data_IF_743979012243
#
_entry.id   IF_743979012243
#
_cell.length_a   1.000
_cell.length_b   1.000
_cell.length_c   1.000
_cell.angle_alpha   90.00
_cell.angle_beta   90.00
_cell.angle_gamma   90.00
#
_symmetry.space_group_name_H-M   'P 1'
#
loop_
_entity.id
_entity.type
_entity.pdbx_description
1 polymer ?
#
# COMPACT_ATOMS: atom_id res chain seq x y z
N UNK A 1 9.62 -40.77 -32.57
CA UNK A 1 7.93 -40.51 -32.45
C UNK A 1 7.90 -39.45 -31.10
N UNK A 2 8.62 -38.54 -31.20
CA UNK A 2 9.48 -37.69 -30.35
C UNK A 2 8.23 -36.90 -29.36
N UNK A 3 8.16 -37.29 -27.91
CA UNK A 3 7.14 -36.45 -27.43
C UNK A 3 7.32 -35.41 -27.21
N UNK A 4 6.13 -34.55 -26.95
CA UNK A 4 6.11 -32.68 -27.03
C UNK A 4 6.02 -32.34 -25.31
N UNK A 5 6.95 -32.08 -25.23
CA UNK A 5 7.34 -31.26 -24.27
C UNK A 5 6.75 -29.73 -24.06
N UNK A 6 5.89 -29.61 -23.59
CA UNK A 6 4.86 -28.45 -23.32
C UNK A 6 5.85 -27.87 -22.30
N UNK A 7 7.13 -26.70 -22.88
CA UNK A 7 7.83 -25.61 -22.15
C UNK A 7 6.84 -24.75 -21.29
N UNK A 8 6.45 -24.69 -19.90
CA UNK A 8 5.82 -23.52 -19.20
C UNK A 8 6.47 -22.54 -19.54
N UNK A 9 5.28 -21.87 -20.40
CA UNK A 9 5.07 -20.24 -20.67
C UNK A 9 5.04 -19.39 -19.40
N UNK A 10 6.32 -18.38 -19.16
CA UNK A 10 6.17 -17.77 -17.90
C UNK A 10 4.89 -17.16 -17.84
N UNK A 11 3.88 -16.38 -16.70
CA UNK A 11 2.77 -15.96 -16.53
C UNK A 11 3.20 -14.39 -17.64
N UNK A 12 4.26 -13.83 -17.87
CA UNK A 12 4.29 -12.52 -18.48
C UNK A 12 4.42 -12.80 -19.61
N UNK A 13 4.91 -13.91 -20.71
CA UNK A 13 4.52 -14.25 -21.60
C UNK A 13 3.30 -14.23 -22.29
N UNK A 14 2.19 -14.15 -21.34
CA UNK A 14 0.71 -14.41 -21.37
C UNK A 14 -0.44 -12.51 -21.82
N UNK A 15 1.10 -11.81 -21.32
CA UNK A 15 0.90 -10.66 -20.90
C UNK A 15 0.23 -10.02 -23.03
N UNK A 16 0.66 -10.58 -23.56
CA UNK A 16 0.75 -10.12 -25.35
C UNK A 16 -0.58 -10.59 -25.76
N UNK A 17 -1.04 -12.06 -25.28
CA UNK A 17 -1.97 -12.74 -25.15
C UNK A 17 -3.44 -12.07 -25.36
N UNK A 18 -3.29 -10.63 -24.21
CA UNK A 18 -4.19 -10.00 -23.56
C UNK A 18 -4.83 -8.78 -24.07
N UNK A 19 -3.76 -8.01 -24.78
CA UNK A 19 -3.59 -6.56 -25.59
C UNK A 19 -4.24 -6.84 -27.00
N UNK A 20 -4.38 -7.53 -27.57
CA UNK A 20 -5.24 -7.98 -28.66
C UNK A 20 -4.10 -8.43 -30.15
N UNK A 21 -4.55 -8.03 -31.37
CA UNK A 21 -3.55 -8.77 -32.33
C UNK A 21 -2.53 -7.58 -32.70
N UNK A 22 -0.85 -7.96 -32.78
CA UNK A 22 0.01 -7.42 -32.40
C UNK A 22 0.44 -6.23 -33.88
N UNK A 23 0.05 -5.34 -33.88
CA UNK A 23 0.36 -4.07 -35.15
C UNK A 23 1.51 -4.15 -35.69
N UNK A 24 2.65 -5.04 -35.09
CA UNK A 24 3.94 -4.70 -35.47
C UNK A 24 4.50 -5.82 -35.86
N UNK A 25 4.31 -5.76 -37.72
CA UNK A 25 4.96 -6.35 -38.36
C UNK A 25 6.49 -6.73 -38.73
N UNK A 26 7.17 -6.38 -37.74
CA UNK A 26 8.53 -6.55 -37.85
C UNK A 26 9.03 -8.13 -36.99
N UNK A 27 10.63 -8.84 -37.81
CA UNK A 27 10.20 -9.90 -37.67
C UNK A 27 11.40 -10.08 -36.21
N UNK A 28 11.26 -8.77 -35.26
CA UNK A 28 12.16 -8.28 -34.17
C UNK A 28 11.60 -9.04 -32.75
N UNK A 29 12.01 -9.25 -32.18
CA UNK A 29 11.89 -9.81 -30.76
C UNK A 29 10.95 -8.20 -30.04
N UNK A 30 9.84 -8.90 -29.36
CA UNK A 30 8.48 -8.08 -28.95
C UNK A 30 9.44 -7.36 -27.65
N UNK A 31 9.19 -6.27 -27.27
CA UNK A 31 9.68 -5.57 -25.75
C UNK A 31 9.04 -6.77 -24.54
N UNK A 32 7.69 -7.24 -24.81
CA UNK A 32 7.55 -8.34 -23.71
C UNK A 32 8.67 -9.49 -23.85
N UNK A 33 8.82 -9.92 -24.90
CA UNK A 33 9.86 -11.24 -25.10
C UNK A 33 11.43 -10.94 -24.38
N UNK A 34 11.46 -9.78 -25.09
CA UNK A 34 12.72 -9.04 -24.44
C UNK A 34 13.10 -9.07 -22.34
N UNK A 35 11.77 -8.82 -21.98
CA UNK A 35 11.28 -8.84 -20.83
C UNK A 35 11.36 -10.10 -20.32
N UNK A 36 10.77 -10.97 -20.68
CA UNK A 36 10.33 -12.16 -19.77
C UNK A 36 11.58 -13.05 -19.84
N UNK A 37 12.67 -12.58 -21.44
CA UNK A 37 14.07 -13.66 -21.40
C UNK A 37 14.89 -13.06 -20.01
N UNK A 38 14.83 -11.48 -19.53
CA UNK A 38 15.46 -10.59 -18.64
C UNK A 38 14.92 -11.26 -17.19
N UNK A 39 13.81 -11.22 -16.87
CA UNK A 39 12.87 -11.82 -15.92
C UNK A 39 13.73 -13.29 -15.54
N UNK A 40 13.63 -14.26 -16.68
CA UNK A 40 13.84 -15.64 -16.73
C UNK A 40 15.20 -15.78 -15.87
N UNK A 41 16.12 -15.31 -16.95
CA UNK A 41 17.32 -15.16 -16.38
C UNK A 41 17.54 -15.13 -15.17
N UNK A 42 17.32 -13.82 -14.31
CA UNK A 42 17.53 -13.36 -12.89
C UNK A 42 16.75 -14.62 -11.68
N UNK A 43 15.71 -15.25 -11.92
CA UNK A 43 14.79 -15.49 -11.31
C UNK A 43 15.66 -16.94 -11.01
N UNK A 44 16.27 -17.44 -12.75
CA UNK A 44 17.03 -18.85 -12.55
C UNK A 44 18.33 -18.49 -11.36
N UNK A 45 18.86 -17.37 -11.83
CA UNK A 45 20.37 -16.96 -10.46
C UNK A 45 20.04 -16.68 -9.40
N UNK A 46 18.40 -16.17 -8.71
CA UNK A 46 18.15 -16.23 -7.90
C UNK A 46 17.77 -17.31 -7.28
N UNK A 47 17.31 -18.41 -8.18
CA UNK A 47 16.71 -19.76 -7.29
C UNK A 47 18.15 -20.64 -6.90
N UNK A 48 18.55 -20.50 -8.00
CA UNK A 48 20.33 -21.30 -8.02
C UNK A 48 21.09 -20.97 -6.59
N UNK A 49 21.15 -19.36 -6.62
CA UNK A 49 22.24 -18.80 -5.10
C UNK A 49 21.41 -19.29 -3.83
N UNK A 50 19.89 -19.35 -3.61
CA UNK A 50 19.41 -19.76 -2.88
C UNK A 50 19.74 -20.68 -2.44
N UNK A 51 19.01 -21.99 -3.58
CA UNK A 51 19.60 -23.47 -2.77
C UNK A 51 20.59 -23.84 -2.59
N UNK A 52 21.93 -23.50 -3.05
CA UNK A 52 23.34 -23.23 -2.84
C UNK A 52 23.48 -22.38 -1.60
N UNK A 53 22.96 -21.41 -1.09
CA UNK A 53 22.71 -20.80 0.40
C UNK A 53 22.57 -21.78 1.53
N UNK A 54 21.27 -22.25 1.34
CA UNK A 54 20.35 -23.35 2.03
C UNK A 54 21.36 -24.45 1.97
N UNK A 55 21.73 -24.96 1.21
CA UNK A 55 22.59 -26.13 0.85
C UNK A 55 23.63 -26.75 1.89
N UNK A 56 24.45 -25.04 1.87
CA UNK A 56 25.48 -24.60 2.37
C UNK A 56 25.77 -24.18 4.18
N UNK A 57 24.35 -23.76 4.50
CA UNK A 57 24.25 -23.44 5.71
C UNK A 57 23.34 -24.72 6.46
N UNK A 58 22.61 -25.39 6.03
CA UNK A 58 21.49 -25.95 6.52
C UNK A 58 21.86 -27.64 6.36
N UNK A 59 23.10 -27.95 7.36
CA UNK A 59 23.26 -29.50 7.69
C UNK A 59 22.29 -29.80 8.80
N UNK A 60 21.99 -31.30 8.24
CA UNK A 60 21.04 -31.60 9.06
C UNK A 60 20.96 -31.83 10.60
N UNK A 61 22.34 -32.16 10.78
CA UNK A 61 22.31 -31.64 12.63
C UNK A 61 22.31 -30.23 12.99
N UNK A 62 21.85 -29.35 12.60
CA UNK A 62 21.75 -28.10 12.54
C UNK A 62 20.61 -27.29 12.92
N UNK A 63 19.57 -28.57 12.13
CA UNK A 63 17.97 -28.30 12.08
C UNK A 63 17.19 -29.50 13.12
N UNK A 64 18.25 -30.12 13.46
CA UNK A 64 18.23 -31.33 15.07
C UNK A 64 18.49 -30.10 15.94
N UNK A 65 19.23 -29.48 16.25
CA UNK A 65 19.99 -28.42 17.24
C UNK A 65 19.30 -26.86 17.38
N UNK A 66 18.39 -27.21 16.83
CA UNK A 66 17.16 -25.42 16.64
C UNK A 66 16.65 -25.65 17.65
N UNK A 67 17.57 -25.26 19.13
CA UNK A 67 16.55 -25.21 20.37
C UNK A 67 15.38 -24.18 19.74
N UNK A 68 14.04 -24.70 20.02
CA UNK A 68 12.40 -23.94 20.06
C UNK A 68 12.88 -22.26 20.39
N UNK A 69 13.02 -21.58 19.30
CA UNK A 69 12.66 -20.49 19.21
C UNK A 69 11.80 -19.63 20.18
N UNK A 70 11.89 -19.60 21.36
CA UNK A 70 11.19 -18.56 22.01
C UNK A 70 10.94 -17.44 21.11
N UNK A 71 9.70 -17.17 20.76
CA UNK A 71 9.29 -15.82 20.66
C UNK A 71 9.35 -15.16 21.61
N UNK A 72 9.87 -14.51 22.54
CA UNK A 72 9.69 -13.50 23.59
C UNK A 72 8.28 -12.96 23.07
N UNK A 73 7.48 -13.12 23.61
CA UNK A 73 6.11 -12.15 23.85
C UNK A 73 6.68 -10.69 24.14
N UNK A 74 7.17 -9.94 22.73
CA UNK A 74 7.29 -8.51 23.28
C UNK A 74 6.30 -8.02 23.72
N UNK A 75 6.53 -7.80 25.11
CA UNK A 75 4.84 -7.38 25.59
C UNK A 75 4.62 -6.09 24.84
N UNK A 76 3.48 -6.03 24.26
CA UNK A 76 2.40 -5.02 23.58
C UNK A 76 2.92 -3.75 23.81
N UNK A 77 3.75 -3.43 22.80
CA UNK A 77 4.21 -1.77 23.09
C UNK A 77 3.22 -0.88 23.25
N UNK A 78 1.47 -1.54 23.42
CA UNK A 78 0.49 -0.80 23.55
C UNK A 78 0.10 -1.15 24.90
N UNK A 79 -0.55 -0.05 26.22
CA UNK A 79 -1.06 -0.41 27.36
C UNK A 79 -2.36 -0.44 27.22
N UNK A 80 -3.39 -0.43 25.89
CA UNK A 80 -4.74 -0.22 25.99
C UNK A 80 -5.09 -1.48 25.41
N UNK A 81 -6.51 -1.71 25.90
CA UNK A 81 -7.62 -2.62 25.59
C UNK A 81 -7.74 -3.14 24.02
N UNK A 82 -7.93 -3.68 23.32
CA UNK A 82 -7.98 -3.76 22.30
C UNK A 82 -9.52 -3.29 21.55
N UNK A 83 -9.81 -2.51 20.49
CA UNK A 83 -11.27 -2.48 20.54
C UNK A 83 -11.83 -3.65 19.62
N UNK A 84 -12.93 -4.09 20.24
CA UNK A 84 -13.71 -5.32 18.94
C UNK A 84 -14.08 -5.00 17.85
N UNK A 85 -13.65 -5.31 16.94
CA UNK A 85 -14.21 -5.03 15.76
C UNK A 85 -15.61 -5.21 14.98
N UNK A 86 -15.81 -4.38 14.83
CA UNK A 86 -17.99 -4.15 14.65
C UNK A 86 -18.22 -3.23 13.17
N UNK A 87 -19.45 -3.50 12.85
CA UNK A 87 -19.59 -2.88 11.51
C UNK A 87 -20.77 -1.84 12.26
N UNK A 88 -20.73 -0.65 12.57
CA UNK A 88 -21.98 0.51 12.66
C UNK A 88 -21.43 1.86 12.26
N UNK A 89 -22.30 2.87 12.83
CA UNK A 89 -22.13 4.18 12.47
C UNK A 89 -21.25 4.98 13.55
N UNK A 90 -20.84 4.26 14.45
CA UNK A 90 -19.98 5.39 15.28
C UNK A 90 -18.57 4.80 15.24
N UNK A 91 -17.84 5.92 15.46
CA UNK A 91 -16.23 5.86 15.95
C UNK A 91 -16.39 5.35 17.61
N UNK A 92 -15.52 4.11 17.29
CA UNK A 92 -15.14 3.10 18.51
C UNK A 92 -13.50 4.14 19.01
N UNK A 93 -13.13 3.65 20.18
CA UNK A 93 -12.13 4.46 20.63
C UNK A 93 -11.98 3.19 21.92
N UNK A 94 -10.64 2.87 22.09
CA UNK A 94 -9.95 2.38 23.19
C UNK A 94 -10.62 2.92 24.85
N UNK A 95 -10.65 2.37 25.78
CA UNK A 95 -11.51 2.52 27.00
C UNK A 95 -10.32 3.45 27.70
N UNK A 96 -10.36 4.93 28.07
CA UNK A 96 -9.89 5.88 28.72
C UNK A 96 -8.96 6.85 27.73
N UNK A 97 -9.70 6.67 26.26
CA UNK A 97 -8.90 7.92 25.25
C UNK A 97 -10.67 8.06 24.71
N UNK A 98 -10.33 9.54 23.77
CA UNK A 98 -11.45 9.97 23.67
C UNK A 98 -11.21 10.52 22.37
N UNK A 99 -12.05 10.97 21.10
CA UNK A 99 -11.68 11.53 19.50
C UNK A 99 -12.72 12.85 19.26
N UNK A 100 -12.17 14.07 19.20
CA UNK A 100 -12.67 14.83 18.46
C UNK A 100 -12.82 15.00 17.06
N UNK A 101 -13.93 15.69 16.22
CA UNK A 101 -13.67 16.03 15.32
C UNK A 101 -13.04 17.63 15.15
N UNK A 102 -11.91 17.76 14.77
CA UNK A 102 -11.09 18.54 14.14
C UNK A 102 -11.52 19.47 13.17
N UNK A 103 -11.89 18.94 12.05
CA UNK A 103 -12.37 19.94 10.87
C UNK A 103 -13.17 18.96 10.09
N UNK A 104 -14.14 19.09 9.44
CA UNK A 104 -15.13 18.61 8.76
C UNK A 104 -14.76 19.15 7.10
N UNK A 105 -15.77 18.61 5.92
CA UNK A 105 -15.97 18.90 4.95
C UNK A 105 -16.81 20.27 4.90
N UNK A 106 -16.78 21.27 4.30
CA UNK A 106 -17.51 22.30 4.59
C UNK A 106 -17.08 23.67 5.30
N UNK A 107 -16.40 23.39 6.93
CA UNK A 107 -15.55 23.84 7.50
C UNK A 107 -15.02 25.27 7.12
N UNK A 108 -15.34 26.41 7.60
CA UNK A 108 -14.71 27.70 7.31
C UNK A 108 -13.18 27.58 7.17
N UNK A 109 -12.66 27.98 6.17
CA UNK A 109 -11.14 28.14 6.25
C UNK A 109 -10.69 29.72 6.92
N UNK A 110 -11.74 31.04 6.52
CA UNK A 110 -11.72 32.13 6.80
C UNK A 110 -12.95 33.09 7.15
N UNK A 111 -12.46 33.71 7.97
CA UNK A 111 -14.04 34.52 9.33
C UNK A 111 -15.25 34.98 7.84
N UNK A 112 -15.05 35.03 6.27
CA UNK A 112 -16.07 35.47 5.75
C UNK A 112 -16.23 34.44 4.64
N UNK A 113 -15.95 32.85 4.82
CA UNK A 113 -16.16 31.77 4.34
C UNK A 113 -17.61 31.89 4.47
N UNK A 114 -18.50 31.35 3.05
CA UNK A 114 -19.88 31.15 2.89
C UNK A 114 -20.25 30.09 4.12
N UNK A 115 -21.58 30.15 4.47
CA UNK A 115 -21.74 28.61 4.86
C UNK A 115 -21.92 27.47 3.70
N UNK A 116 -21.53 26.17 4.79
CA UNK A 116 -22.01 25.37 3.96
C UNK A 116 -23.09 24.43 3.83
N UNK A 117 -23.53 24.23 2.49
CA UNK A 117 -25.00 23.72 2.09
C UNK A 117 -24.53 22.06 0.94
N UNK A 118 -24.56 21.03 1.80
CA UNK A 118 -23.77 19.90 0.93
C UNK A 118 -24.95 19.93 -0.86
N UNK A 119 -25.91 20.51 -0.58
CA UNK A 119 -27.19 20.51 -2.18
C UNK A 119 -26.93 21.64 -2.30
N UNK A 120 -26.39 22.52 -2.11
CA UNK A 120 -25.71 23.63 -3.01
C UNK A 120 -24.52 24.14 -3.07
N UNK A 121 -23.35 23.21 -3.06
CA UNK A 121 -22.31 23.79 -3.28
C UNK A 121 -21.77 24.14 -4.77
N UNK A 122 -20.86 25.70 -4.44
CA UNK A 122 -20.36 26.07 -5.66
C UNK A 122 -18.77 26.11 -5.71
N UNK A 123 -18.09 26.01 -7.06
CA UNK A 123 -16.59 26.27 -6.79
C UNK A 123 -16.25 27.24 -5.96
N UNK A 124 -16.58 28.36 -6.04
CA UNK A 124 -16.16 29.39 -5.49
C UNK A 124 -16.37 29.36 -3.77
N UNK A 125 -17.24 28.98 -3.41
CA UNK A 125 -17.94 28.75 -2.13
C UNK A 125 -16.85 27.36 -1.55
N UNK A 126 -16.64 26.31 -2.07
CA UNK A 126 -15.76 24.91 -1.84
C UNK A 126 -14.17 25.72 -1.94
N UNK A 127 -13.70 26.67 -2.69
CA UNK A 127 -13.06 27.05 -2.67
C UNK A 127 -12.29 27.70 -1.30
N UNK A 128 -13.20 28.07 -0.32
CA UNK A 128 -13.00 28.78 0.94
C UNK A 128 -13.75 27.49 2.42
N UNK A 129 -13.56 27.02 1.75
CA UNK A 129 -14.28 25.90 2.80
C UNK A 129 -12.81 24.31 3.03
N UNK A 130 -12.88 23.65 3.91
CA UNK A 130 -12.25 22.34 3.76
C UNK A 130 -12.65 21.90 3.15
N UNK A 131 -11.47 20.83 2.24
CA UNK A 131 -12.02 20.13 1.16
C UNK A 131 -12.82 18.67 1.66
N UNK A 132 -13.14 17.69 0.57
CA UNK A 132 -13.83 16.78 0.55
C UNK A 132 -13.13 15.76 0.76
N UNK A 133 -13.47 14.56 1.34
CA UNK A 133 -12.12 13.14 1.41
C UNK A 133 -11.18 13.27 1.24
N UNK A 134 -11.07 14.24 2.86
CA UNK A 134 -9.46 13.52 3.36
C UNK A 134 -9.05 12.68 2.98
N UNK A 135 -7.45 12.31 3.13
CA UNK A 135 -6.72 11.21 2.80
C UNK A 135 -5.99 11.09 4.37
N UNK A 136 -4.90 11.91 3.85
CA UNK A 136 -3.80 12.38 3.92
C UNK A 136 -3.24 13.81 5.27
N UNK A 137 -2.92 13.56 6.29
CA UNK A 137 -2.92 14.50 7.65
C UNK A 137 -1.01 14.72 7.79
N UNK A 138 -0.52 15.98 7.19
CA UNK A 138 0.61 16.22 8.04
C UNK A 138 0.85 17.81 8.92
N UNK A 139 1.64 16.95 9.42
CA UNK A 139 1.78 18.62 11.31
C UNK A 139 2.95 18.95 10.69
N UNK A 140 3.29 20.06 10.70
CA UNK A 140 4.71 20.99 10.45
C UNK A 140 4.79 21.89 11.48
N UNK A 141 5.66 21.55 12.53
CA UNK A 141 5.91 22.33 13.87
C UNK A 141 6.29 23.72 13.33
N UNK A 142 5.68 24.72 13.79
CA UNK A 142 6.40 26.51 13.72
C UNK A 142 7.09 26.17 15.22
N UNK A 143 8.37 26.44 14.63
CA UNK A 143 9.51 26.90 15.90
C UNK A 143 9.84 25.85 16.59
N UNK A 144 9.50 24.47 15.93
CA UNK A 144 9.67 23.17 16.56
C UNK A 144 8.58 22.88 17.90
N UNK A 145 7.41 23.55 18.09
CA UNK A 145 6.34 23.44 19.16
C UNK A 145 5.16 22.59 18.51
N UNK A 146 5.18 21.80 19.62
CA UNK A 146 3.98 20.57 19.68
C UNK A 146 2.53 21.07 19.50
N UNK A 147 2.17 22.70 19.92
CA UNK A 147 1.16 22.86 20.13
C UNK A 147 0.89 23.85 19.19
N UNK A 148 1.59 23.93 18.36
CA UNK A 148 1.35 25.31 17.10
C UNK A 148 2.53 24.74 16.02
N UNK A 149 1.63 24.82 15.31
CA UNK A 149 2.11 24.17 13.44
C UNK A 149 0.92 24.45 12.70
N UNK A 150 1.48 24.02 11.34
CA UNK A 150 0.66 23.99 9.40
C UNK A 150 0.49 22.33 9.99
N UNK A 151 -1.63 22.15 9.78
CA UNK A 151 -1.65 21.17 9.01
C UNK A 151 -2.19 21.15 7.44
N UNK A 152 -1.10 20.18 6.94
CA UNK A 152 -1.26 19.77 5.51
C UNK A 152 -2.01 18.83 5.27
N UNK A 153 -3.04 18.98 4.43
CA UNK A 153 -3.92 17.94 4.18
C UNK A 153 -4.59 17.93 2.87
N UNK A 154 -4.46 16.69 2.11
CA UNK A 154 -4.92 16.40 1.07
C UNK A 154 -6.56 16.03 0.25
N UNK A 155 -6.77 16.13 -0.47
CA UNK A 155 -8.28 16.05 -0.92
C UNK A 155 -8.36 14.94 -2.03
N UNK A 156 -8.94 13.69 -2.16
CA UNK A 156 -9.07 13.06 -2.81
C UNK A 156 -10.19 12.82 -3.16
N UNK A 157 -10.41 13.02 -5.07
CA UNK A 157 -11.22 12.25 -5.59
C UNK A 157 -11.01 10.79 -6.48
N UNK A 158 -12.11 10.15 -6.46
CA UNK A 158 -11.82 8.98 -7.31
C UNK A 158 -12.54 9.15 -8.70
N UNK A 159 -12.17 8.91 -9.50
CA UNK A 159 -12.68 8.82 -10.74
C UNK A 159 -13.33 7.38 -11.02
#
# INVERSE_FOLDING_TARGET
MTQDTTCGAFRTSLLEDNDGEGHNVSPNATMGEIIASRFSRRDFLRGSLATAAIAATVSPLALLSADEAHAETAASRFSFQEVEAGIDERHHVAEGYDADVLLRWGDALFPDSPAFDPTRQTAESQSRQFGYNNDYVGFIPIAGSSEHGLLVVNHVILH
#
